data_IF_039405419967
#
_entry.id   IF_039405419967
#
_cell.length_a   1.000
_cell.length_b   1.000
_cell.length_c   1.000
_cell.angle_alpha   90.00
_cell.angle_beta   90.00
_cell.angle_gamma   90.00
#
_symmetry.space_group_name_H-M   'P 1'
#
loop_
_entity.id
_entity.type
_entity.pdbx_description
1 polymer ?
#
# COMPACT_ATOMS: atom_id res chain seq x y z
N UNK A 1 -19.41 27.16 27.47
CA UNK A 1 -19.74 27.90 26.77
C UNK A 1 -19.03 27.79 25.02
N UNK A 2 -18.48 28.76 24.32
CA UNK A 2 -18.15 28.43 23.39
C UNK A 2 -16.75 27.58 23.12
N UNK A 3 -16.27 27.14 24.53
CA UNK A 3 -14.70 26.24 24.44
C UNK A 3 -15.09 25.46 23.95
N UNK A 4 -16.59 24.94 24.27
CA UNK A 4 -16.59 23.15 24.17
C UNK A 4 -16.74 23.48 22.63
N UNK A 5 -17.25 24.38 21.95
CA UNK A 5 -17.62 23.90 20.65
C UNK A 5 -16.25 23.70 20.13
N UNK A 6 -15.04 23.96 20.39
CA UNK A 6 -13.53 23.93 19.77
C UNK A 6 -13.23 22.71 20.00
N UNK A 7 -14.01 22.49 21.32
CA UNK A 7 -13.54 21.00 21.28
C UNK A 7 -14.36 19.88 20.17
N UNK A 8 -14.96 20.06 20.01
CA UNK A 8 -15.76 19.17 18.73
C UNK A 8 -15.05 19.14 17.53
N UNK A 9 -14.82 20.48 17.62
CA UNK A 9 -14.23 20.43 15.66
C UNK A 9 -12.91 19.76 16.18
N UNK A 10 -12.16 20.13 17.35
CA UNK A 10 -10.77 19.34 17.13
C UNK A 10 -11.27 17.42 16.68
N UNK A 11 -11.78 16.99 17.36
CA UNK A 11 -12.52 15.63 17.51
C UNK A 11 -12.52 15.34 15.87
N UNK A 12 -13.36 16.12 15.59
CA UNK A 12 -13.52 15.96 14.15
C UNK A 12 -12.35 15.76 13.10
N UNK A 13 -11.23 16.65 13.13
CA UNK A 13 -10.05 16.33 12.68
C UNK A 13 -9.46 14.90 12.61
N UNK A 14 -9.48 14.39 14.15
CA UNK A 14 -9.04 13.13 14.53
C UNK A 14 -9.73 12.31 13.72
N UNK A 15 -10.39 11.99 13.10
CA UNK A 15 -11.22 11.45 12.23
C UNK A 15 -10.96 11.38 11.07
N UNK A 16 -10.85 12.39 10.59
CA UNK A 16 -10.64 12.52 8.96
C UNK A 16 -9.03 11.97 9.10
N UNK A 17 -7.97 11.94 9.87
CA UNK A 17 -6.93 11.70 10.27
C UNK A 17 -6.83 10.22 9.72
N UNK A 18 -8.16 9.52 10.88
CA UNK A 18 -7.43 8.17 10.71
C UNK A 18 -7.63 7.72 9.60
N UNK A 19 -8.81 8.22 8.90
CA UNK A 19 -8.86 7.78 7.02
C UNK A 19 -7.61 7.68 6.55
N UNK A 20 -6.88 8.70 6.84
CA UNK A 20 -6.01 8.99 5.69
C UNK A 20 -4.78 8.03 5.90
N UNK A 21 -4.84 6.64 7.65
CA UNK A 21 -4.06 6.31 7.67
C UNK A 21 -3.98 4.36 6.90
N UNK A 22 -4.79 4.73 6.17
CA UNK A 22 -5.39 3.40 4.99
C UNK A 22 -4.12 3.21 4.43
N UNK A 23 -2.86 4.01 4.33
CA UNK A 23 -1.87 3.83 3.77
C UNK A 23 -0.57 4.14 4.21
N UNK A 24 0.68 3.40 4.49
CA UNK A 24 1.75 4.65 4.76
C UNK A 24 2.93 4.67 3.47
N UNK A 25 4.18 5.08 4.09
CA UNK A 25 4.94 5.83 3.41
C UNK A 25 5.89 4.55 3.31
N UNK A 26 6.68 4.27 1.85
CA UNK A 26 7.57 2.77 1.51
C UNK A 26 8.24 3.24 2.94
N UNK A 27 9.07 4.16 2.90
CA UNK A 27 10.06 3.99 3.56
C UNK A 27 9.61 3.27 5.24
N UNK A 28 8.92 3.82 5.51
CA UNK A 28 8.37 3.73 6.64
C UNK A 28 7.77 2.37 6.98
N UNK A 29 6.90 1.59 5.73
CA UNK A 29 6.81 0.56 5.94
C UNK A 29 7.74 -0.49 6.04
N UNK A 30 8.80 -0.26 4.81
CA UNK A 30 9.82 -1.18 4.93
C UNK A 30 10.98 -1.55 5.86
N UNK A 31 11.21 -0.20 7.05
CA UNK A 31 11.78 -0.51 8.04
C UNK A 31 10.94 -1.18 9.07
N UNK A 32 9.79 -1.15 8.69
CA UNK A 32 9.04 -1.77 9.51
C UNK A 32 8.89 -3.61 9.20
N UNK A 33 9.45 -3.94 8.26
CA UNK A 33 9.34 -5.28 7.47
C UNK A 33 9.73 -6.46 8.45
N UNK A 34 10.19 -5.88 9.44
CA UNK A 34 10.79 -7.61 10.21
C UNK A 34 9.92 -7.83 10.96
N UNK A 35 8.80 -6.81 11.58
CA UNK A 35 7.70 -6.96 12.59
C UNK A 35 6.46 -7.04 11.46
N UNK A 36 6.21 -7.02 10.40
CA UNK A 36 4.99 -6.92 9.48
C UNK A 36 5.42 -6.46 8.74
N UNK A 37 5.00 -7.47 7.36
CA UNK A 37 5.31 -7.41 6.26
C UNK A 37 4.52 -6.45 5.51
N UNK A 38 5.03 -5.81 4.18
CA UNK A 38 4.45 -5.22 3.03
C UNK A 38 3.68 -5.33 2.18
N UNK A 39 2.79 -5.26 1.60
CA UNK A 39 2.06 -4.86 -0.06
C UNK A 39 2.19 -3.69 -0.22
N UNK A 40 2.82 -3.48 -1.62
CA UNK A 40 3.03 -2.11 -2.49
C UNK A 40 2.68 -2.64 -3.88
N UNK A 41 1.99 -1.44 -3.62
CA UNK A 41 1.06 -1.25 -5.09
C UNK A 41 1.97 -0.13 -5.71
N UNK A 42 2.60 -0.20 -7.06
CA UNK A 42 3.30 0.47 -7.33
C UNK A 42 2.40 0.47 -9.17
N UNK A 43 2.64 1.91 -9.16
CA UNK A 43 1.41 2.57 -10.40
C UNK A 43 1.89 3.73 -10.64
N UNK A 44 1.38 3.89 -12.03
CA UNK A 44 1.72 6.00 -12.32
C UNK A 44 0.16 6.20 -13.11
N UNK A 45 -0.10 7.21 -13.01
CA UNK A 45 -1.73 7.49 -13.24
C UNK A 45 -1.56 7.63 -15.03
N UNK A 46 -0.71 7.13 -15.56
CA UNK A 46 -0.47 7.56 -16.79
C UNK A 46 -0.72 5.70 -17.47
N UNK A 47 -0.45 4.42 -16.10
CA UNK A 47 -0.92 3.72 -16.69
C UNK A 47 -2.41 3.13 -16.79
N UNK A 48 -3.09 2.30 -17.73
CA UNK A 48 -4.19 1.83 -18.24
C UNK A 48 -4.89 1.34 -16.94
N UNK A 49 -6.17 1.62 -16.38
CA UNK A 49 -6.62 0.89 -15.45
C UNK A 49 -6.33 1.77 -14.06
N UNK A 50 -5.51 2.04 -13.99
CA UNK A 50 -4.42 2.22 -12.58
C UNK A 50 -5.45 2.62 -11.50
N UNK A 51 -6.79 3.23 -11.81
CA UNK A 51 -7.59 3.45 -10.63
C UNK A 51 -8.32 2.38 -10.50
N UNK A 52 -8.27 0.79 -10.95
CA UNK A 52 -9.26 0.06 -10.61
C UNK A 52 -8.04 -0.90 -9.76
N UNK A 53 -6.48 -1.12 -10.21
CA UNK A 53 -5.80 -1.35 -8.99
C UNK A 53 -5.68 -0.83 -7.76
N UNK A 54 -6.00 0.34 -7.80
CA UNK A 54 -5.81 1.07 -6.46
C UNK A 54 -7.25 0.76 -6.11
N UNK A 55 -8.30 0.25 -6.29
CA UNK A 55 -9.73 -0.19 -5.42
C UNK A 55 -9.53 -1.24 -5.00
N UNK A 56 -8.84 -2.17 -6.27
CA UNK A 56 -8.75 -4.24 -5.75
C UNK A 56 -7.92 -4.13 -4.56
N UNK A 57 -6.61 -3.02 -4.89
CA UNK A 57 -5.54 -3.03 -3.67
C UNK A 57 -5.97 -2.83 -2.33
N UNK A 58 -6.72 -1.45 -2.37
CA UNK A 58 -7.54 -1.12 -1.04
C UNK A 58 -8.31 -1.93 -0.83
N UNK A 59 -8.89 -3.15 -1.37
CA UNK A 59 -10.06 -4.19 -0.77
C UNK A 59 -9.35 -5.26 0.04
N UNK A 60 -7.89 -5.16 -0.35
CA UNK A 60 -6.91 -6.03 0.40
C UNK A 60 -7.19 -5.97 2.06
N UNK A 61 -7.34 -4.91 2.18
CA UNK A 61 -7.48 -4.68 3.55
C UNK A 61 -8.60 -5.12 4.64
N UNK A 62 -10.09 -5.66 3.53
CA UNK A 62 -10.61 -6.09 4.42
C UNK A 62 -10.34 -7.68 4.14
N UNK A 63 -9.45 -8.06 3.61
CA UNK A 63 -9.15 -9.40 3.49
C UNK A 63 -8.38 -9.86 4.36
N UNK A 64 -7.49 -8.77 5.00
CA UNK A 64 -5.92 -9.22 4.96
C UNK A 64 -5.71 -8.17 6.68
N UNK A 65 -6.61 -7.67 6.92
CA UNK A 65 -6.81 -6.79 7.94
C UNK A 65 -5.50 -5.94 7.84
N UNK A 66 -5.06 -5.96 9.46
CA UNK A 66 -3.36 -5.24 9.83
C UNK A 66 -2.53 -6.53 9.84
N UNK A 67 -2.48 -7.47 9.25
CA UNK A 67 -1.51 -8.45 8.92
C UNK A 67 -0.49 -7.76 7.92
N UNK A 68 -0.60 -6.87 7.03
CA UNK A 68 0.47 -6.00 6.08
C UNK A 68 0.03 -4.64 6.59
N UNK A 69 1.46 -3.81 6.19
CA UNK A 69 1.41 -2.56 6.11
C UNK A 69 0.52 -2.40 4.38
N UNK A 70 0.03 -1.80 4.09
CA UNK A 70 -0.38 -1.50 2.69
C UNK A 70 0.09 0.17 2.27
N UNK A 71 1.13 -0.21 1.01
CA UNK A 71 1.85 1.08 0.65
C UNK A 71 1.03 1.08 -0.51
N UNK A 72 0.59 2.81 -1.35
CA UNK A 72 0.23 2.72 -2.68
C UNK A 72 1.44 3.78 -2.90
N UNK A 73 2.14 3.22 -4.12
CA UNK A 73 3.47 3.89 -4.42
C UNK A 73 2.92 4.52 -6.00
N UNK A 74 3.28 5.57 -5.55
CA UNK A 74 2.78 6.77 -7.53
C UNK A 74 4.38 6.93 -7.75
N UNK A 75 4.89 5.75 -8.78
CA UNK A 75 6.21 6.34 -8.99
C UNK A 75 6.93 7.70 -9.59
N UNK A 76 5.57 8.82 -10.22
CA UNK A 76 6.08 9.79 -10.80
C UNK A 76 6.09 10.51 -9.40
N UNK A 77 5.52 10.36 -8.08
CA UNK A 77 5.87 11.20 -7.07
C UNK A 77 6.93 11.44 -6.33
N UNK A 78 7.56 12.61 -6.24
CA UNK A 78 8.24 13.02 -4.98
C UNK A 78 8.87 11.53 -3.92
N UNK A 79 7.84 11.22 -3.39
CA UNK A 79 7.58 10.11 -2.47
C UNK A 79 8.30 9.00 -3.07
N UNK A 80 8.11 8.65 -3.98
CA UNK A 80 9.11 7.23 -4.40
C UNK A 80 10.53 7.53 -5.39
N UNK A 81 10.90 8.74 -4.63
CA UNK A 81 12.13 8.83 -4.70
C UNK A 81 13.18 7.72 -4.56
N UNK A 82 13.39 7.26 -3.01
CA UNK A 82 14.24 6.36 -2.98
C UNK A 82 13.38 5.00 -3.65
N UNK A 83 12.33 4.52 -3.62
CA UNK A 83 11.91 3.05 -4.32
C UNK A 83 12.88 3.23 -5.57
N UNK A 84 12.51 4.38 -6.64
CA UNK A 84 12.94 4.46 -8.10
C UNK A 84 14.67 4.38 -8.18
N UNK A 85 14.95 4.47 -6.95
CA UNK A 85 16.75 5.26 -6.95
C UNK A 85 17.39 3.17 -6.43
N UNK A 86 16.26 2.88 -5.94
CA UNK A 86 17.05 1.43 -5.28
C UNK A 86 16.31 0.24 -5.96
N UNK A 87 15.21 0.20 -6.89
CA UNK A 87 14.46 -0.76 -7.09
C UNK A 87 14.30 -1.07 -8.36
N UNK A 88 14.22 -1.75 -8.91
CA UNK A 88 14.15 -1.55 -10.68
C UNK A 88 12.63 -1.65 -10.79
N UNK A 89 11.91 -1.02 -11.97
CA UNK A 89 10.58 -0.39 -12.04
C UNK A 89 10.43 -1.22 -13.20
N UNK A 90 9.45 -2.35 -13.04
CA UNK A 90 9.17 -3.34 -13.96
C UNK A 90 8.08 -2.90 -14.89
N UNK A 91 8.11 -2.91 -16.28
CA UNK A 91 7.83 -2.49 -17.19
C UNK A 91 5.84 -2.13 -17.28
N UNK A 92 5.29 -3.21 -17.05
CA UNK A 92 3.74 -3.26 -16.61
C UNK A 92 3.06 -2.85 -16.04
N UNK A 93 3.25 -1.85 -15.82
CA UNK A 93 2.49 -1.20 -14.07
C UNK A 93 1.14 -1.15 -14.25
N UNK A 94 -0.15 -1.43 -13.54
CA UNK A 94 0.48 -1.78 -12.17
C UNK A 94 0.89 -2.86 -11.89
N UNK A 95 1.46 -3.13 -10.46
CA UNK A 95 1.62 -4.18 -9.66
C UNK A 95 1.83 -4.45 -8.58
N UNK A 96 2.23 -5.57 -7.80
CA UNK A 96 2.51 -5.59 -6.06
C UNK A 96 3.34 -6.28 -6.24
N UNK A 97 4.15 -5.58 -4.75
CA UNK A 97 5.34 -6.29 -4.54
C UNK A 97 5.36 -6.66 -3.04
N UNK A 98 5.54 -7.07 -2.79
CA UNK A 98 5.22 -8.34 -1.33
C UNK A 98 6.96 -8.53 -0.45
N UNK A 99 6.88 -7.81 0.48
CA UNK A 99 8.02 -7.89 1.21
C UNK A 99 8.11 -8.25 2.64
N UNK A 100 8.78 -9.30 3.43
CA UNK A 100 9.32 -9.78 4.81
C UNK A 100 10.52 -10.12 4.97
N UNK A 101 10.51 -9.91 6.86
CA UNK A 101 11.88 -10.65 7.07
C UNK A 101 12.49 -9.70 6.89
N UNK A 102 12.44 -8.35 7.09
CA UNK A 102 13.32 -6.78 6.98
C UNK A 102 13.60 -6.66 5.76
N UNK A 103 12.85 -7.14 4.45
CA UNK A 103 12.39 -6.64 2.85
C UNK A 103 13.81 -8.24 2.10
N UNK A 104 14.06 -8.77 3.20
CA UNK A 104 14.78 -9.64 2.74
C UNK A 104 14.10 -10.87 1.89
N UNK A 105 13.02 -10.86 2.17
CA UNK A 105 12.11 -11.70 1.42
C UNK A 105 10.95 -10.86 0.33
N UNK A 106 11.40 -10.94 -0.90
CA UNK A 106 10.20 -10.42 -1.60
C UNK A 106 9.60 -11.24 -2.73
N UNK A 107 8.57 -10.89 -3.46
CA UNK A 107 8.20 -11.37 -4.45
C UNK A 107 7.20 -10.52 -5.13
N UNK A 108 6.86 -10.69 -6.56
CA UNK A 108 6.22 -10.04 -7.20
C UNK A 108 4.83 -10.39 -7.82
N UNK A 109 4.00 -9.64 -7.71
CA UNK A 109 2.93 -10.03 -8.34
C UNK A 109 2.47 -9.07 -9.79
N UNK A 110 2.38 -9.82 -11.38
CA UNK A 110 2.71 -9.11 -12.15
C UNK A 110 1.26 -8.32 -12.58
N UNK A 111 1.09 -7.64 -13.27
CA UNK A 111 -0.56 -7.12 -13.52
C UNK A 111 -1.49 -7.73 -13.99
N UNK A 112 -1.21 -9.04 -14.58
CA UNK A 112 -2.57 -9.36 -14.75
C UNK A 112 -3.05 -10.08 -13.79
N UNK A 113 -2.34 -10.59 -12.99
CA UNK A 113 -2.47 -11.03 -11.40
C UNK A 113 -3.15 -10.43 -10.42
N UNK A 114 -2.45 -8.91 -10.28
CA UNK A 114 -2.88 -7.39 -9.47
C UNK A 114 -4.14 -6.99 -10.04
N UNK A 115 -4.86 -7.62 -11.47
CA UNK A 115 -5.90 -6.92 -11.56
C UNK A 115 -7.02 -7.68 -11.10
N UNK A 116 -6.50 -9.20 -10.60
CA UNK A 116 -7.77 -9.83 -10.38
C UNK A 116 -7.54 -10.21 -8.89
N UNK A 117 -8.85 -10.09 -7.91
CA UNK A 117 -8.76 -10.88 -6.20
C UNK A 117 -8.59 -12.27 -6.39
N UNK A 118 -9.17 -12.95 -6.47
CA UNK A 118 -9.50 -14.42 -7.11
C UNK A 118 -7.25 -15.12 -7.49
N UNK A 119 -6.81 -14.09 -8.23
CA UNK A 119 -5.18 -14.59 -8.50
C UNK A 119 -4.63 -14.06 -7.49
N UNK A 120 -4.64 -12.47 -6.65
CA UNK A 120 -3.99 -12.02 -5.66
C UNK A 120 -3.94 -12.49 -4.44
N UNK A 121 -5.52 -12.89 -4.29
CA UNK A 121 -5.27 -13.22 -2.79
C UNK A 121 -4.54 -14.05 -2.19
N UNK A 122 -4.94 -15.84 -2.87
CA UNK A 122 -3.88 -16.67 -3.21
C UNK A 122 -2.50 -16.86 -3.02
N UNK A 123 -1.88 -15.73 -3.56
CA UNK A 123 -0.75 -15.56 -3.61
C UNK A 123 -0.18 -15.26 -2.43
N UNK A 124 -1.04 -13.95 -2.06
CA UNK A 124 -0.22 -12.84 -0.58
C UNK A 124 -0.67 -13.68 0.37
N UNK A 125 -1.56 -14.49 0.82
CA UNK A 125 -1.83 -15.54 1.82
C UNK A 125 -0.89 -16.59 2.01
N UNK A 126 -0.43 -17.44 0.63
CA UNK A 126 0.85 -17.90 0.58
C UNK A 126 1.92 -17.64 0.52
N UNK A 127 2.28 -16.07 1.30
CA UNK A 127 3.23 -14.94 1.04
C UNK A 127 3.48 -15.10 2.81
N UNK A 128 2.38 -14.58 3.25
CA UNK A 128 2.19 -14.58 4.33
C UNK A 128 2.87 -15.47 5.62
N UNK A 129 2.53 -16.52 4.98
CA UNK A 129 2.92 -17.90 5.85
C UNK A 129 4.50 -18.02 6.40
#
# INVERSE_FOLDING_TARGET
MRKVVYMLLVALFLFLGVKANASVSFDEAFSKANSKPMLVLVYAEWADNYEVFLEKFRGLEQEFGDEFNYVELNIARPEAKSFNARYHIYPNLPYVLMYRDGGKVSRYIQRNCAINESCMVPRIRSFAK
#
